data_IF_808400452556
#
_entry.id   IF_808400452556
#
_cell.length_a   1.000
_cell.length_b   1.000
_cell.length_c   1.000
_cell.angle_alpha   90.00
_cell.angle_beta   90.00
_cell.angle_gamma   90.00
#
_symmetry.space_group_name_H-M   'P 1'
#
loop_
_entity.id
_entity.type
_entity.pdbx_description
1 polymer ?
#
# COMPACT_ATOMS: atom_id res chain seq x y z
N UNK A 1 -32.02 13.61 -27.90
CA UNK A 1 -32.00 12.30 -27.19
C UNK A 1 -31.25 11.06 -26.83
N UNK A 2 -31.34 10.83 -28.31
CA UNK A 2 -30.50 8.85 -28.14
C UNK A 2 -29.27 9.11 -28.16
N UNK A 3 -28.35 10.34 -29.04
CA UNK A 3 -26.92 10.38 -28.55
C UNK A 3 -26.76 11.34 -27.08
N UNK A 4 -27.34 12.05 -26.58
CA UNK A 4 -27.00 12.28 -25.22
C UNK A 4 -27.65 11.15 -24.29
N UNK A 5 -28.77 10.26 -24.16
CA UNK A 5 -28.45 8.91 -23.77
C UNK A 5 -27.71 8.14 -23.88
N UNK A 6 -27.27 8.06 -25.13
CA UNK A 6 -25.40 7.27 -25.40
C UNK A 6 -24.65 7.62 -25.16
N UNK A 7 -24.79 8.61 -24.82
CA UNK A 7 -23.53 9.37 -24.00
C UNK A 7 -23.35 9.37 -22.91
N UNK A 8 -24.50 9.52 -22.08
CA UNK A 8 -24.66 9.70 -20.29
C UNK A 8 -24.28 7.86 -20.26
N UNK A 9 -24.54 7.60 -20.50
CA UNK A 9 -24.79 5.78 -20.72
C UNK A 9 -22.70 5.44 -20.71
N UNK A 10 -22.48 5.91 -21.88
CA UNK A 10 -21.05 5.57 -21.93
C UNK A 10 -20.05 6.27 -21.18
N UNK A 11 -20.35 7.54 -20.36
CA UNK A 11 -20.34 8.08 -19.20
C UNK A 11 -19.87 7.75 -18.05
N UNK A 12 -21.35 7.04 -17.51
CA UNK A 12 -21.76 6.13 -16.41
C UNK A 12 -20.77 4.90 -16.45
N UNK A 13 -21.01 4.14 -17.71
CA UNK A 13 -19.67 2.72 -17.63
C UNK A 13 -18.45 3.44 -17.11
N UNK A 14 -17.92 4.48 -18.03
CA UNK A 14 -16.26 4.71 -17.96
C UNK A 14 -16.15 4.74 -16.21
N UNK A 15 -17.14 5.54 -15.76
CA UNK A 15 -17.26 5.64 -14.14
C UNK A 15 -17.35 4.63 -13.52
N UNK A 16 -17.58 3.77 -13.76
CA UNK A 16 -18.50 1.85 -12.97
C UNK A 16 -16.80 1.67 -13.18
N UNK A 17 -15.81 1.36 -14.55
CA UNK A 17 -14.74 1.00 -14.95
C UNK A 17 -13.56 1.54 -13.83
N UNK A 18 -13.35 2.68 -14.07
CA UNK A 18 -12.57 3.44 -13.01
C UNK A 18 -12.89 3.37 -11.63
N UNK A 19 -13.81 3.17 -11.46
CA UNK A 19 -13.91 2.69 -9.60
C UNK A 19 -13.61 1.50 -9.25
N UNK A 20 -13.68 0.37 -10.25
CA UNK A 20 -13.22 -0.95 -10.11
C UNK A 20 -11.80 -0.87 -9.97
N UNK A 21 -11.38 -0.38 -11.10
CA UNK A 21 -9.90 -0.36 -11.44
C UNK A 21 -9.23 0.62 -10.15
N UNK A 22 -9.68 1.54 -9.19
CA UNK A 22 -9.05 1.77 -7.95
C UNK A 22 -9.73 1.04 -7.15
N UNK A 23 -10.49 0.78 -7.06
CA UNK A 23 -10.76 -0.24 -5.63
C UNK A 23 -9.87 -1.91 -6.06
N UNK A 24 -9.77 -2.22 -6.51
CA UNK A 24 -8.71 -3.32 -7.11
C UNK A 24 -7.45 -3.23 -6.86
N UNK A 25 -7.15 -1.68 -7.29
CA UNK A 25 -5.37 -1.40 -7.29
C UNK A 25 -5.59 -1.11 -5.44
N UNK A 26 -6.20 -0.48 -4.57
CA UNK A 26 -6.58 -0.01 -3.26
C UNK A 26 -6.22 -1.51 -2.32
N UNK A 27 -7.48 -2.85 -3.10
CA UNK A 27 -7.36 -3.97 -2.37
C UNK A 27 -5.82 -4.59 -2.32
N UNK A 28 -5.06 -4.61 -3.59
CA UNK A 28 -3.55 -4.87 -4.06
C UNK A 28 -2.55 -4.57 -3.02
N UNK A 29 -2.92 -2.81 -2.60
CA UNK A 29 -1.71 -2.17 -2.11
C UNK A 29 -1.88 -2.77 -0.39
N UNK A 30 -3.20 -2.86 0.18
CA UNK A 30 -3.64 -3.10 1.13
C UNK A 30 -2.84 -4.36 1.64
N UNK A 31 -2.66 -5.12 0.40
CA UNK A 31 -2.18 -6.94 0.65
C UNK A 31 -0.94 -6.64 0.67
N UNK A 32 -0.44 -5.87 0.06
CA UNK A 32 1.37 -5.74 0.04
C UNK A 32 1.86 -4.87 1.44
N UNK A 33 0.87 -3.68 2.05
CA UNK A 33 1.08 -3.20 3.12
C UNK A 33 1.14 -3.94 4.24
N UNK A 34 0.11 -5.72 4.63
CA UNK A 34 -0.43 -6.72 5.42
C UNK A 34 0.90 -7.38 5.06
N UNK A 35 1.53 -7.83 4.08
CA UNK A 35 2.40 -9.00 4.00
C UNK A 35 4.04 -7.97 4.02
N UNK A 36 4.06 -7.01 3.98
CA UNK A 36 5.13 -6.03 4.46
C UNK A 36 5.46 -6.26 6.32
N UNK A 37 4.48 -5.70 6.66
CA UNK A 37 4.24 -5.27 8.34
C UNK A 37 4.49 -6.94 9.03
N UNK A 38 4.05 -8.29 7.81
CA UNK A 38 4.03 -9.53 8.65
C UNK A 38 5.40 -9.79 8.86
N UNK A 39 6.40 -9.59 7.11
CA UNK A 39 7.50 -10.18 7.54
C UNK A 39 8.77 -9.13 8.17
N UNK A 40 8.38 -7.96 8.41
CA UNK A 40 8.99 -7.15 9.13
C UNK A 40 9.02 -7.93 10.80
N UNK A 41 7.63 -7.92 10.99
CA UNK A 41 7.21 -8.09 12.07
C UNK A 41 8.23 -9.38 12.27
N UNK A 42 7.94 -10.64 11.51
CA UNK A 42 9.05 -11.43 11.61
C UNK A 42 10.47 -11.48 11.62
N UNK A 43 10.87 -10.70 10.93
CA UNK A 43 12.22 -10.75 11.03
C UNK A 43 12.96 -9.60 12.40
N UNK A 44 12.17 -8.93 12.89
CA UNK A 44 11.95 -8.31 14.34
C UNK A 44 11.97 -9.02 15.28
N UNK A 45 11.12 -10.41 15.22
CA UNK A 45 11.10 -11.49 16.73
C UNK A 45 12.63 -12.29 16.50
N UNK A 46 12.56 -12.63 14.90
CA UNK A 46 13.52 -13.57 14.96
C UNK A 46 15.32 -12.85 15.41
N UNK A 47 15.35 -11.40 14.86
CA UNK A 47 16.36 -10.50 15.25
C UNK A 47 16.23 -10.61 16.76
N UNK A 48 15.69 -9.80 17.23
CA UNK A 48 15.26 -10.16 18.77
C UNK A 48 15.70 -11.33 19.79
N UNK A 49 15.35 -12.39 19.36
CA UNK A 49 15.63 -13.80 19.71
C UNK A 49 17.07 -14.33 19.52
N UNK A 50 17.84 -13.47 18.19
CA UNK A 50 19.04 -13.65 18.57
C UNK A 50 20.11 -12.47 18.73
N UNK A 51 19.92 -11.66 18.85
CA UNK A 51 20.47 -10.47 19.48
C UNK A 51 20.84 -10.51 20.97
N UNK A 52 21.97 -10.97 21.31
CA UNK A 52 22.85 -10.53 22.58
C UNK A 52 23.54 -9.46 22.69
N UNK A 53 23.41 -8.27 21.81
CA UNK A 53 23.75 -6.75 22.64
C UNK A 53 22.49 -5.70 21.96
N UNK A 54 22.38 -5.07 23.26
CA UNK A 54 20.96 -3.89 23.42
C UNK A 54 21.22 -3.09 22.03
N UNK A 55 22.97 -2.71 21.52
CA UNK A 55 23.04 -2.11 19.80
C UNK A 55 22.51 -2.70 18.78
N UNK A 56 22.79 -4.06 18.54
CA UNK A 56 22.14 -4.66 17.76
C UNK A 56 20.27 -4.70 17.32
N UNK A 57 20.07 -4.64 18.56
CA UNK A 57 18.68 -4.87 18.74
C UNK A 57 18.21 -2.69 18.24
N UNK A 58 19.15 -1.71 18.53
CA UNK A 58 18.77 -0.48 18.54
C UNK A 58 19.17 -0.03 17.39
N UNK A 59 20.22 -0.99 16.66
CA UNK A 59 20.28 -1.06 14.67
C UNK A 59 18.78 -1.83 14.18
N UNK A 60 18.66 -2.80 14.32
CA UNK A 60 17.68 -3.44 13.80
C UNK A 60 15.87 -2.13 14.04
N UNK A 61 15.94 -2.18 14.98
CA UNK A 61 15.30 -1.41 15.08
C UNK A 61 15.10 0.35 14.30
N UNK A 62 15.78 0.74 14.23
CA UNK A 62 16.54 2.03 13.20
C UNK A 62 16.08 1.20 11.63
N UNK A 63 16.65 0.24 10.99
CA UNK A 63 16.39 -0.14 10.05
C UNK A 63 14.85 -0.62 9.33
N UNK A 64 14.31 -0.89 10.77
CA UNK A 64 12.94 -1.65 10.35
C UNK A 64 12.18 0.10 10.27
N UNK A 65 12.36 0.87 10.90
CA UNK A 65 11.88 2.57 11.24
C UNK A 65 11.81 3.11 9.54
N UNK A 66 13.28 2.82 9.58
CA UNK A 66 13.83 3.46 7.90
C UNK A 66 12.66 2.30 6.56
N UNK A 67 12.65 1.67 6.90
CA UNK A 67 11.84 0.70 5.69
C UNK A 67 10.20 1.08 6.14
N UNK A 68 10.04 0.89 7.03
CA UNK A 68 8.37 1.36 7.07
C UNK A 68 8.36 2.72 6.71
N UNK A 69 8.91 4.02 6.71
CA UNK A 69 8.83 5.36 6.54
C UNK A 69 8.68 5.58 5.13
N UNK A 70 9.87 4.48 4.36
CA UNK A 70 10.05 4.78 2.84
C UNK A 70 8.71 4.03 2.11
N UNK A 71 8.20 2.71 2.83
CA UNK A 71 7.17 2.47 2.42
C UNK A 71 5.92 3.17 2.29
N UNK A 72 5.20 3.52 3.67
CA UNK A 72 4.91 4.94 4.07
C UNK A 72 4.50 5.60 2.44
N UNK A 73 5.23 6.50 2.35
CA UNK A 73 5.97 7.77 1.15
C UNK A 73 5.47 6.97 -0.24
N UNK A 74 5.58 5.91 -0.70
CA UNK A 74 5.64 5.30 -1.73
C UNK A 74 4.41 5.03 -1.78
N UNK A 75 3.41 4.53 -0.79
CA UNK A 75 1.47 3.99 -0.56
C UNK A 75 0.82 5.56 -0.48
N UNK A 76 1.32 6.84 0.24
CA UNK A 76 0.78 7.86 -0.04
C UNK A 76 1.01 8.34 -1.56
N UNK A 77 2.42 8.63 -2.48
CA UNK A 77 2.15 8.92 -3.53
C UNK A 77 1.14 8.10 -4.36
N UNK A 78 1.43 6.51 -4.47
CA UNK A 78 0.50 5.85 -5.09
C UNK A 78 -1.03 5.99 -4.85
N UNK A 79 -1.53 6.08 -3.75
CA UNK A 79 -2.65 6.68 -3.26
C UNK A 79 -3.08 8.10 -4.13
N UNK A 80 -1.90 9.28 -3.93
CA UNK A 80 -2.34 10.06 -4.52
C UNK A 80 -2.66 10.18 -6.00
N UNK A 81 -1.65 9.36 -6.86
CA UNK A 81 -1.80 9.48 -8.15
C UNK A 81 -3.41 8.42 -8.75
N UNK A 82 -4.08 7.64 -7.59
CA UNK A 82 -5.00 6.72 -8.01
C UNK A 82 -6.25 7.67 -7.87
N UNK A 83 -6.12 9.10 -7.16
CA UNK A 83 -7.00 10.12 -6.67
C UNK A 83 -7.24 11.15 -7.63
N UNK A 84 -6.04 10.99 -8.52
CA UNK A 84 -6.05 12.96 -9.61
C UNK A 84 -6.20 12.10 -10.82
#
# INVERSE_FOLDING_TARGET
>A
MKQFNDNAMNSAKRVGELNMKTFETLTAKQAEVMNTCFETSSKNVEALSKAKDPQEVMALQQEALKACSEKWIVNVREAADLLT
#
